data_IF_412613000553
#
_entry.id   IF_412613000553
#
_cell.length_a   1.000
_cell.length_b   1.000
_cell.length_c   1.000
_cell.angle_alpha   90.00
_cell.angle_beta   90.00
_cell.angle_gamma   90.00
#
_symmetry.space_group_name_H-M   'P 1'
#
loop_
_entity.id
_entity.type
_entity.pdbx_description
1 polymer ?
#
# COMPACT_ATOMS: atom_id res chain seq x y z
N UNK A 1 -1.67 12.09 2.50
CA UNK A 1 -2.73 10.63 2.28
C UNK A 1 -3.10 10.70 1.16
N UNK A 2 -2.07 10.10 -0.12
CA UNK A 2 -2.53 10.33 -1.64
C UNK A 2 -2.73 8.84 -1.96
N UNK A 3 -3.42 7.67 -0.69
CA UNK A 3 -3.79 6.52 -1.27
C UNK A 3 -2.41 5.99 -1.67
N UNK A 4 -1.31 5.59 -1.66
CA UNK A 4 -0.40 4.84 -1.45
C UNK A 4 -0.49 3.33 -0.79
N UNK A 5 -0.79 3.38 -0.01
CA UNK A 5 -1.41 2.19 1.25
C UNK A 5 -2.66 1.45 0.43
N UNK A 6 -3.46 2.50 0.12
CA UNK A 6 -4.98 1.46 -0.48
C UNK A 6 -4.47 0.95 -2.23
N UNK A 7 -3.68 2.18 -2.68
CA UNK A 7 -3.29 1.09 -4.31
C UNK A 7 -2.37 -0.25 -3.90
N UNK A 8 -2.03 -0.19 -2.76
CA UNK A 8 -0.88 -1.41 -2.54
C UNK A 8 -2.04 -2.53 -1.73
N UNK A 9 -2.61 -2.06 -1.23
CA UNK A 9 -4.26 -3.00 -0.62
C UNK A 9 -4.65 -3.77 -2.20
N UNK A 10 -5.04 -2.80 -3.06
CA UNK A 10 -5.50 -2.98 -4.47
C UNK A 10 -5.04 -4.08 -4.75
N UNK A 11 -3.70 -3.97 -5.01
CA UNK A 11 -2.70 -4.77 -5.66
C UNK A 11 -2.90 -6.04 -4.81
N UNK A 12 -2.44 -5.99 -3.46
CA UNK A 12 -2.24 -7.27 -2.75
C UNK A 12 -3.26 -8.63 -2.81
N UNK A 13 -4.81 -7.51 -2.73
CA UNK A 13 -5.72 -8.67 -2.82
C UNK A 13 -6.56 -8.79 -4.26
N UNK A 14 -5.92 -8.13 -5.62
CA UNK A 14 -6.34 -8.39 -6.43
C UNK A 14 -6.37 -10.01 -7.46
N UNK A 15 -7.27 -10.32 -7.85
CA UNK A 15 -7.94 -12.01 -8.11
C UNK A 15 -6.31 -12.36 -8.78
N UNK A 16 -5.77 -11.70 -9.75
CA UNK A 16 -4.40 -12.39 -10.58
C UNK A 16 -3.57 -12.25 -9.65
N UNK A 17 -3.32 -11.37 -8.65
CA UNK A 17 -2.31 -11.34 -7.34
C UNK A 17 -2.41 -12.69 -6.55
N UNK A 18 -3.74 -13.09 -6.14
CA UNK A 18 -3.96 -14.36 -5.14
C UNK A 18 -3.86 -15.24 -6.15
N UNK A 19 -3.64 -15.47 -7.53
CA UNK A 19 -4.00 -16.85 -7.90
C UNK A 19 -2.28 -16.89 -8.48
N UNK A 20 -1.64 -16.13 -8.50
CA UNK A 20 -0.21 -16.07 -8.74
C UNK A 20 0.92 -16.19 -7.66
N UNK A 21 0.37 -15.46 -6.85
CA UNK A 21 1.39 -15.68 -5.54
C UNK A 21 0.67 -16.36 -4.49
N UNK A 22 1.05 -17.83 -3.83
CA UNK A 22 0.40 -18.83 -3.29
C UNK A 22 0.74 -17.88 -2.03
N UNK A 23 1.83 -17.81 -1.59
CA UNK A 23 2.11 -16.76 -0.09
C UNK A 23 1.87 -14.81 -0.36
N UNK A 24 1.36 -14.07 0.42
CA UNK A 24 1.04 -12.60 0.37
C UNK A 24 2.20 -12.15 1.58
N UNK A 25 2.76 -11.15 1.97
CA UNK A 25 3.16 -10.73 3.00
C UNK A 25 2.79 -9.55 2.91
N UNK A 26 2.36 -8.85 4.03
CA UNK A 26 2.06 -7.55 3.90
C UNK A 26 3.03 -6.59 5.59
N UNK A 27 4.11 -6.10 5.24
CA UNK A 27 4.76 -5.42 6.33
C UNK A 27 4.13 -4.29 6.21
N UNK A 28 3.49 -3.65 7.86
CA UNK A 28 3.66 -2.19 8.04
C UNK A 28 4.63 -1.80 8.96
N UNK A 29 5.76 -0.84 8.06
CA UNK A 29 6.92 -0.19 9.98
C UNK A 29 6.08 0.89 9.98
N UNK A 30 6.74 0.30 11.30
CA UNK A 30 5.95 1.84 12.47
C UNK A 30 7.92 2.62 12.50
N UNK A 31 7.52 3.80 12.54
CA UNK A 31 8.80 4.84 12.50
C UNK A 31 9.39 4.23 13.68
N UNK A 32 10.85 4.15 13.63
CA UNK A 32 11.68 3.53 14.64
C UNK A 32 11.91 2.86 14.92
N UNK A 33 11.24 1.80 14.59
CA UNK A 33 10.59 0.54 15.23
C UNK A 33 10.66 -0.84 13.31
N UNK A 34 11.51 -1.02 12.76
CA UNK A 34 11.32 -1.96 11.78
C UNK A 34 11.21 -3.10 12.00
N UNK A 35 12.09 -3.70 13.13
CA UNK A 35 12.11 -4.53 13.75
C UNK A 35 10.64 -5.13 14.29
N UNK A 36 9.89 -4.38 15.04
CA UNK A 36 8.65 -4.55 15.32
C UNK A 36 7.30 -3.99 14.33
N UNK A 37 7.87 -3.95 12.77
CA UNK A 37 7.08 -4.37 11.96
C UNK A 37 6.11 -5.44 12.03
N UNK A 38 4.18 -5.01 11.94
CA UNK A 38 3.68 -5.90 11.58
C UNK A 38 3.37 -6.63 10.72
N UNK A 39 3.47 -8.22 10.56
CA UNK A 39 3.64 -8.94 9.63
C UNK A 39 1.94 -9.55 9.16
N UNK A 40 1.42 -9.19 8.36
CA UNK A 40 -0.19 -10.11 8.22
C UNK A 40 0.18 -11.14 6.63
N UNK A 41 0.49 -12.47 7.30
CA UNK A 41 0.33 -13.21 6.50
C UNK A 41 -0.96 -13.74 5.30
N UNK A 42 -0.94 -14.21 4.30
CA UNK A 42 -2.19 -14.65 3.78
C UNK A 42 -1.52 -15.94 2.98
N UNK A 43 -2.30 -16.85 3.54
CA UNK A 43 -2.09 -18.47 2.15
C UNK A 43 -3.49 -17.79 1.58
N UNK A 44 -3.05 -19.11 -0.17
CA UNK A 44 -4.12 -19.36 -0.80
C UNK A 44 -5.59 -20.45 -0.49
N UNK A 45 -5.48 -20.57 0.53
CA UNK A 45 -6.85 -21.28 1.07
C UNK A 45 -7.77 -20.73 1.90
N UNK A 46 -7.40 -19.14 1.57
CA UNK A 46 -8.25 -18.62 2.54
C UNK A 46 -7.77 -18.25 4.25
N UNK A 47 -6.80 -19.12 4.55
CA UNK A 47 -6.68 -18.93 6.06
C UNK A 47 -5.88 -17.54 6.29
N UNK A 48 -6.13 -16.79 6.91
CA UNK A 48 -5.67 -15.52 7.84
C UNK A 48 -4.68 -16.12 8.48
N UNK A 49 -3.40 -16.48 8.43
CA UNK A 49 -2.17 -16.90 9.34
C UNK A 49 -1.55 -15.46 10.23
N UNK A 50 -1.97 -15.49 11.21
CA UNK A 50 -0.81 -15.09 12.16
C UNK A 50 -0.38 -13.32 11.93
N UNK A 51 -0.54 -12.45 13.50
CA UNK A 51 0.18 -11.66 13.51
C UNK A 51 1.69 -11.84 14.16
N UNK A 52 2.98 -11.62 12.73
CA UNK A 52 4.32 -12.06 12.95
C UNK A 52 5.01 -10.89 13.32
N UNK A 53 6.38 -10.90 13.48
CA UNK A 53 7.29 -10.27 13.81
C UNK A 53 8.26 -10.36 12.49
N UNK A 54 8.59 -9.74 12.28
CA UNK A 54 9.63 -10.01 10.78
C UNK A 54 10.84 -10.49 10.77
N UNK A 55 11.28 -10.95 11.92
CA UNK A 55 11.98 -11.69 11.74
C UNK A 55 11.70 -13.26 12.13
N UNK A 56 10.16 -13.47 11.75
CA UNK A 56 9.07 -15.12 11.86
C UNK A 56 9.06 -15.25 10.94
N UNK A 57 9.04 -14.24 9.56
CA UNK A 57 8.60 -14.50 8.11
C UNK A 57 9.39 -15.06 7.64
N UNK A 58 10.82 -14.88 7.47
CA UNK A 58 11.72 -15.81 6.51
C UNK A 58 11.86 -17.40 6.52
N UNK A 59 10.67 -18.26 7.10
CA UNK A 59 11.09 -19.63 7.20
C UNK A 59 9.44 -19.82 6.20
N UNK A 60 8.41 -18.39 6.28
CA UNK A 60 7.47 -18.91 5.60
C UNK A 60 7.43 -18.38 4.38
N UNK A 61 8.48 -17.48 3.71
CA UNK A 61 8.92 -17.45 2.45
C UNK A 61 9.47 -18.20 1.72
N UNK A 62 10.55 -19.13 2.82
CA UNK A 62 11.54 -20.19 1.98
C UNK A 62 11.21 -20.93 1.00
N UNK A 63 11.45 -20.76 -0.24
CA UNK A 63 11.25 -21.55 -1.41
C UNK A 63 9.48 -22.04 -1.73
N UNK A 64 9.13 -20.59 -1.40
CA UNK A 64 8.05 -19.94 -2.65
C UNK A 64 7.87 -18.80 -3.11
N UNK A 65 6.77 -19.07 -3.96
CA UNK A 65 6.51 -17.97 -4.66
C UNK A 65 5.66 -16.79 -3.96
N UNK A 66 6.42 -15.49 -3.82
CA UNK A 66 5.53 -14.67 -3.09
C UNK A 66 5.51 -13.06 -3.23
N UNK A 67 4.34 -12.64 -3.01
CA UNK A 67 3.94 -11.03 -3.57
C UNK A 67 4.41 -10.71 -1.89
N UNK A 68 5.48 -9.43 -1.60
CA UNK A 68 5.87 -8.64 -0.34
C UNK A 68 5.12 -7.74 -0.43
N UNK A 69 4.58 -6.88 0.48
CA UNK A 69 4.02 -5.53 0.35
C UNK A 69 5.00 -4.73 1.64
N UNK A 70 5.82 -3.73 1.33
CA UNK A 70 6.40 -3.21 2.51
C UNK A 70 5.83 -1.47 2.63
N UNK A 71 4.71 -1.43 3.44
CA UNK A 71 4.21 0.11 3.67
C UNK A 71 4.48 0.69 4.53
N UNK A 72 4.50 1.75 4.43
CA UNK A 72 5.02 2.97 4.67
C UNK A 72 6.65 2.78 4.99
N UNK A 73 7.32 2.46 4.49
CA UNK A 73 9.05 2.70 4.96
C UNK A 73 9.45 4.47 4.56
N UNK A 74 10.30 4.51 5.71
CA UNK A 74 10.65 5.97 6.23
C UNK A 74 11.86 6.48 5.51
N UNK A 75 12.68 5.67 5.77
CA UNK A 75 14.23 5.62 5.55
C UNK A 75 14.84 4.40 4.66
N UNK A 76 16.04 4.71 4.43
CA UNK A 76 16.87 3.52 3.26
C UNK A 76 17.49 2.62 4.28
N UNK A 77 17.62 3.16 5.54
CA UNK A 77 18.31 2.27 6.82
C UNK A 77 17.02 0.99 6.77
N UNK A 78 15.75 1.36 7.34
CA UNK A 78 14.81 0.23 7.57
C UNK A 78 14.44 -0.57 6.65
N UNK A 79 14.59 -0.10 5.17
CA UNK A 79 14.29 -0.56 3.61
C UNK A 79 15.62 -2.08 3.78
N UNK A 80 16.50 -0.98 3.89
CA UNK A 80 17.84 -2.10 3.80
C UNK A 80 17.77 -3.56 5.03
N UNK A 81 17.46 -3.45 6.12
CA UNK A 81 16.93 -4.57 7.44
C UNK A 81 16.38 -5.28 7.03
N UNK A 82 15.15 -4.73 6.08
CA UNK A 82 13.98 -5.57 5.65
C UNK A 82 14.37 -6.32 4.30
N UNK A 83 14.81 -5.95 3.44
CA UNK A 83 15.60 -6.38 2.48
C UNK A 83 16.50 -6.93 2.42
N UNK A 84 16.90 -7.43 3.38
CA UNK A 84 18.32 -8.29 4.24
C UNK A 84 17.03 -9.82 4.75
N UNK A 85 16.27 -9.37 5.60
CA UNK A 85 15.46 -10.30 5.85
C UNK A 85 14.71 -11.19 5.00
N UNK A 86 14.40 -10.24 3.76
CA UNK A 86 13.74 -11.21 2.75
C UNK A 86 14.67 -11.58 1.90
N UNK A 87 15.63 -11.56 1.21
CA UNK A 87 16.80 -11.75 0.46
C UNK A 87 17.43 -13.06 0.96
N UNK A 88 17.47 -12.85 2.49
CA UNK A 88 18.09 -14.20 2.96
C UNK A 88 17.06 -15.69 3.34
N UNK A 89 15.78 -15.19 2.96
CA UNK A 89 14.79 -15.96 2.97
C UNK A 89 15.24 -17.02 2.35
N UNK A 90 15.30 -17.15 0.66
CA UNK A 90 15.43 -18.17 -0.13
C UNK A 90 14.24 -18.11 -1.28
N UNK A 91 13.26 -17.17 -1.61
CA UNK A 91 12.34 -16.92 -2.10
C UNK A 91 12.45 -17.13 -3.98
N UNK A 92 11.61 -17.94 -3.99
CA UNK A 92 11.75 -18.14 -5.37
C UNK A 92 12.03 -17.10 -6.59
N UNK A 93 12.54 -17.37 -7.63
CA UNK A 93 12.63 -16.72 -8.56
C UNK A 93 11.66 -16.22 -9.25
N UNK A 94 11.09 -15.01 -9.61
CA UNK A 94 9.05 -14.26 -9.83
C UNK A 94 8.75 -14.06 -8.66
N UNK A 95 9.07 -13.87 -7.28
CA UNK A 95 8.54 -13.12 -6.64
C UNK A 95 8.50 -11.88 -6.74
N UNK A 96 7.87 -11.18 -5.85
CA UNK A 96 7.99 -9.70 -6.27
C UNK A 96 7.69 -8.98 -4.89
N UNK A 97 8.33 -7.75 -5.00
CA UNK A 97 7.91 -7.00 -3.76
C UNK A 97 7.47 -5.74 -4.42
N UNK A 98 6.77 -5.20 -2.94
CA UNK A 98 5.89 -3.55 -3.78
C UNK A 98 6.24 -2.99 -1.98
N UNK A 99 7.01 -1.93 -2.77
CA UNK A 99 7.21 -0.97 -1.60
C UNK A 99 6.15 0.34 -1.86
N UNK A 100 5.71 0.68 -0.61
CA UNK A 100 4.99 2.30 -0.16
C UNK A 100 5.72 2.87 0.64
N UNK A 101 6.28 4.21 0.26
CA UNK A 101 6.53 5.10 1.15
C UNK A 101 6.45 7.19 0.80
N UNK A 102 7.06 7.44 1.67
CA UNK A 102 6.36 8.74 1.61
C UNK A 102 7.57 9.89 0.52
N UNK A 103 9.00 8.99 0.66
CA UNK A 103 10.61 9.51 0.60
C UNK A 103 10.84 9.36 -0.89
N UNK A 104 11.28 9.99 -1.87
CA UNK A 104 11.40 9.43 -3.01
C UNK A 104 12.92 8.48 -3.37
N UNK A 105 13.63 9.57 -2.24
CA UNK A 105 14.89 8.76 -2.44
C UNK A 105 14.70 7.54 -1.83
N UNK A 106 13.95 6.87 -1.04
CA UNK A 106 13.92 5.64 -0.42
C UNK A 106 13.52 4.49 -1.79
N UNK A 107 12.89 5.51 -2.25
CA UNK A 107 12.30 4.41 -3.43
C UNK A 107 13.04 4.07 -4.74
N UNK A 108 14.42 5.20 -4.69
CA UNK A 108 15.18 4.89 -5.95
C UNK A 108 16.42 4.34 -5.05
N UNK A 109 16.71 4.32 -3.94
CA UNK A 109 17.51 3.52 -3.16
C UNK A 109 17.01 2.17 -3.44
N UNK A 110 15.56 1.41 -3.04
CA UNK A 110 14.98 0.42 -3.12
C UNK A 110 15.31 -0.43 -4.40
N UNK A 111 15.05 0.63 -5.85
CA UNK A 111 15.11 -0.04 -7.51
C UNK A 111 16.13 0.97 -7.93
N UNK A 112 17.44 1.01 -8.17
CA UNK A 112 17.79 2.03 -9.41
C UNK A 112 18.17 1.66 -10.27
N UNK A 113 17.32 0.56 -11.02
CA UNK A 113 17.01 0.81 -12.23
C UNK A 113 15.82 0.82 -13.01
N UNK A 114 14.21 1.35 -12.10
CA UNK A 114 13.38 1.69 -12.75
C UNK A 114 12.75 3.12 -12.04
N UNK A 115 12.07 3.98 -12.67
CA UNK A 115 11.07 4.76 -12.02
C UNK A 115 10.24 4.72 -11.33
N UNK A 116 10.42 5.39 -9.96
CA UNK A 116 8.91 5.06 -8.28
C UNK A 116 7.69 5.54 -9.49
N UNK A 117 6.61 4.63 -9.49
CA UNK A 117 5.50 5.14 -9.53
C UNK A 117 4.78 6.63 -8.44
N UNK A 118 4.80 7.61 -9.40
CA UNK A 118 4.39 8.51 -8.23
C UNK A 118 2.88 8.83 -8.50
N UNK A 119 2.13 8.56 -7.19
CA UNK A 119 0.79 8.72 -7.11
C UNK A 119 0.25 10.24 -7.73
N UNK A 120 -0.32 10.32 -8.46
CA UNK A 120 -0.80 12.11 -8.20
C UNK A 120 -2.13 12.40 -7.53
N UNK A 121 -2.50 14.08 -7.24
CA UNK A 121 -3.61 14.13 -7.24
C UNK A 121 -4.83 13.89 -7.47
N UNK A 122 -5.91 13.42 -6.94
CA UNK A 122 -7.09 13.96 -7.67
C UNK A 122 -7.39 15.19 -8.38
N UNK A 123 -8.10 14.77 -9.42
CA UNK A 123 -8.71 16.46 -10.32
C UNK A 123 -9.58 16.44 -9.28
N UNK A 124 -10.05 17.75 -9.52
CA UNK A 124 -11.65 18.19 -8.87
C UNK A 124 -12.65 17.56 -8.93
N UNK A 125 -12.99 16.61 -10.25
CA UNK A 125 -13.86 15.99 -10.58
C UNK A 125 -14.02 14.55 -10.29
N UNK A 126 -12.63 14.03 -9.91
CA UNK A 126 -12.72 12.72 -8.97
C UNK A 126 -12.59 13.13 -7.39
N UNK A 127 -12.24 14.55 -7.47
CA UNK A 127 -12.27 14.52 -5.99
C UNK A 127 -13.79 14.80 -5.46
N UNK A 128 -14.81 15.26 -6.13
CA UNK A 128 -16.14 15.36 -6.03
C UNK A 128 -16.75 14.29 -5.92
N UNK A 129 -16.37 13.42 -6.98
CA UNK A 129 -16.65 11.66 -7.24
C UNK A 129 -16.88 10.83 -6.04
N UNK A 130 -15.49 11.31 -5.67
CA UNK A 130 -14.84 10.56 -4.19
C UNK A 130 -15.92 10.96 -2.98
N UNK A 131 -16.13 12.30 -2.83
CA UNK A 131 -16.75 12.92 -1.63
C UNK A 131 -18.36 12.68 -1.36
N UNK A 132 -18.93 12.14 -2.97
CA UNK A 132 -20.28 11.77 -3.14
C UNK A 132 -20.44 10.58 -2.45
N UNK A 133 -19.17 9.62 -2.75
CA UNK A 133 -19.19 8.17 -2.52
C UNK A 133 -19.05 8.04 -1.07
N UNK A 134 -17.88 8.57 -0.53
CA UNK A 134 -17.80 8.89 1.16
C UNK A 134 -19.17 9.32 1.82
N UNK A 135 -19.65 10.55 1.53
CA UNK A 135 -21.29 10.82 2.19
C UNK A 135 -22.31 9.86 1.76
N UNK A 136 -22.27 8.83 0.73
CA UNK A 136 -23.38 8.52 0.33
C UNK A 136 -24.36 9.08 -0.38
N UNK A 137 -24.19 10.32 -1.18
CA UNK A 137 -24.98 11.01 -1.52
C UNK A 137 -24.60 10.70 -3.36
N UNK A 138 -23.72 9.46 -3.49
CA UNK A 138 -24.05 9.09 -5.18
C UNK A 138 -25.15 9.49 -6.17
N UNK A 139 -26.27 8.71 -5.61
CA UNK A 139 -27.52 9.01 -6.31
C UNK A 139 -28.76 10.02 -5.80
N UNK A 140 -27.97 11.00 -4.85
CA UNK A 140 -28.99 12.10 -4.67
C UNK A 140 -28.53 13.66 -5.15
N UNK A 141 -30.05 13.99 -5.55
CA UNK A 141 -29.97 15.23 -6.27
C UNK A 141 -29.65 16.19 -5.31
N UNK A 142 -28.60 16.83 -4.93
CA UNK A 142 -28.21 17.70 -3.54
C UNK A 142 -29.42 19.29 -4.33
N UNK A 143 -29.63 20.04 -3.78
CA UNK A 143 -30.05 21.55 -3.60
C UNK A 143 -28.72 22.01 -3.95
N UNK A 144 -28.60 23.35 -5.62
CA UNK A 144 -28.30 23.48 -6.16
C UNK A 144 -27.35 24.30 -5.32
N UNK A 145 -27.13 25.03 -4.16
CA UNK A 145 -26.85 26.04 -3.27
C UNK A 145 -26.22 24.96 -2.49
N UNK A 146 -26.47 24.13 -1.82
CA UNK A 146 -25.74 23.19 -1.05
C UNK A 146 -24.65 22.24 -2.15
N UNK A 147 -24.83 21.96 -3.22
CA UNK A 147 -24.13 21.70 -4.26
C UNK A 147 -22.84 22.55 -4.42
N UNK A 148 -22.75 23.55 -4.65
CA UNK A 148 -22.39 24.46 -4.31
C UNK A 148 -21.13 25.03 -3.82
N UNK A 149 -21.65 24.54 -2.40
CA UNK A 149 -21.21 24.95 -0.96
C UNK A 149 -19.86 23.74 -1.22
N UNK A 150 -20.60 22.83 -0.63
CA UNK A 150 -20.09 21.64 -0.78
C UNK A 150 -18.26 21.59 -1.75
N UNK A 151 -18.81 21.56 -3.31
CA UNK A 151 -17.72 21.98 -4.13
C UNK A 151 -16.74 23.04 -3.98
N UNK A 152 -17.04 23.80 -3.44
CA UNK A 152 -15.48 24.81 -3.00
C UNK A 152 -15.67 24.53 -1.60
N UNK A 153 -15.94 23.48 -0.82
CA UNK A 153 -15.50 22.88 0.58
C UNK A 153 -14.14 21.66 0.25
N UNK A 154 -15.02 20.65 -0.91
CA UNK A 154 -14.13 19.57 -1.79
C UNK A 154 -13.10 20.68 -2.49
N UNK A 155 -12.78 21.65 -2.91
CA UNK A 155 -12.09 22.12 -4.08
C UNK A 155 -10.82 22.59 -2.83
N UNK A 156 -11.56 22.93 -1.75
CA UNK A 156 -10.16 23.50 -0.29
C UNK A 156 -9.09 22.28 -0.26
N UNK A 157 -9.48 20.93 -0.56
CA UNK A 157 -8.82 20.06 0.13
C UNK A 157 -7.79 19.37 -1.22
N UNK A 158 -7.48 20.05 -2.09
CA UNK A 158 -6.26 20.10 -2.43
C UNK A 158 -5.81 18.90 -3.57
N UNK A 159 -7.10 17.83 -3.77
CA UNK A 159 -7.06 16.69 -4.07
C UNK A 159 -6.52 15.48 -3.41
N UNK A 160 -6.28 15.65 -2.04
CA UNK A 160 -5.97 14.28 -1.14
C UNK A 160 -7.39 14.17 -0.85
N UNK A 161 -7.52 12.44 -1.05
CA UNK A 161 -8.49 11.35 -0.63
C UNK A 161 -8.38 11.48 1.14
N UNK A 162 -7.14 11.47 1.89
CA UNK A 162 -7.48 11.42 2.90
C UNK A 162 -8.10 12.82 3.35
N UNK A 163 -8.28 13.93 2.87
CA UNK A 163 -9.41 15.56 3.48
C UNK A 163 -10.88 15.14 2.82
N UNK A 164 -10.80 14.45 1.88
CA UNK A 164 -11.90 13.97 1.69
C UNK A 164 -13.04 13.26 2.57
#
# INVERSE_FOLDING_TARGET
>A
GVGKTTLAKAIYYHKAAVEHFPIRVWVTVTEGAAYKAQVLLMKKDGTKDQTLYVTQVRDHLKEKLCLVVLDNVSNTKDFDKLYEILSGSGMINGSRVVLTTRFKNVALHADTSNTPHQIRLLTKEESWELFKKVTGTEKTKLESKVEKLARNVVGRCGGLPLAL
#
